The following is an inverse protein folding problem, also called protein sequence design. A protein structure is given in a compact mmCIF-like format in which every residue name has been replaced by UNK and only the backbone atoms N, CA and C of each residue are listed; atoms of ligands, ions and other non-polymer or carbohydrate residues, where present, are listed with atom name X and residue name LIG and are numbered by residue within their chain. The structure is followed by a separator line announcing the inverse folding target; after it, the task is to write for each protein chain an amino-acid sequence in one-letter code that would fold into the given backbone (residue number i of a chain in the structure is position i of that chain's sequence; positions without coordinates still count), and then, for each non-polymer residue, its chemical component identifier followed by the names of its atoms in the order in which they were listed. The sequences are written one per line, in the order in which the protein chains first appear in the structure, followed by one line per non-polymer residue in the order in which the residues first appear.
data_IF_041945809475
#
_entry.id   IF_041945809475
#
_cell.length_a   1.000
_cell.length_b   1.000
_cell.length_c   1.000
_cell.angle_alpha   90.00
_cell.angle_beta   90.00
_cell.angle_gamma   90.00
#
_symmetry.space_group_name_H-M   'P 1'
#
loop_
_entity.id
_entity.type
_entity.pdbx_description
1 polymer ?
#
# COMPACT_ATOMS: atom_id res chain seq x y z
N UNK A 1 -3.36 -13.20 -11.71
CA UNK A 1 -2.65 -11.96 -12.60
C UNK A 1 -1.37 -12.45 -13.23
N UNK A 2 -0.46 -12.98 -11.93
CA UNK A 2 0.96 -13.40 -12.23
C UNK A 2 1.24 -14.31 -13.52
N UNK A 3 -0.23 -15.50 -13.46
CA UNK A 3 -0.24 -16.25 -14.23
C UNK A 3 -0.50 -16.18 -15.99
N UNK A 4 -1.55 -14.98 -16.04
CA UNK A 4 -2.06 -14.51 -17.19
C UNK A 4 -0.79 -13.28 -17.94
N UNK A 5 0.34 -13.05 -16.77
CA UNK A 5 1.14 -11.99 -17.80
C UNK A 5 2.37 -13.15 -17.91
N UNK A 6 2.56 -14.48 -17.09
CA UNK A 6 3.92 -15.62 -17.62
C UNK A 6 3.25 -15.93 -19.07
N UNK A 7 1.91 -16.73 -18.76
CA UNK A 7 1.46 -16.91 -20.34
C UNK A 7 2.00 -16.30 -21.63
N UNK A 8 1.96 -14.99 -21.74
CA UNK A 8 2.24 -13.81 -22.66
C UNK A 8 3.53 -14.41 -23.45
N UNK A 9 3.46 -15.14 -25.16
CA UNK A 9 4.29 -15.49 -26.20
C UNK A 9 4.79 -14.03 -27.01
N UNK A 10 6.34 -14.29 -27.02
CA UNK A 10 6.26 -13.89 -28.71
C UNK A 10 7.15 -12.54 -28.16
N UNK A 11 7.56 -11.58 -28.95
CA UNK A 11 8.40 -10.84 -29.34
C UNK A 11 8.39 -9.68 -28.64
N UNK A 12 6.83 -9.28 -28.17
CA UNK A 12 6.40 -8.22 -27.32
C UNK A 12 6.12 -8.81 -26.02
N UNK A 13 6.80 -9.85 -25.60
CA UNK A 13 5.90 -10.20 -24.09
C UNK A 13 6.27 -8.70 -23.15
N UNK A 14 7.41 -8.23 -22.77
CA UNK A 14 7.81 -7.42 -22.27
C UNK A 14 6.65 -6.08 -22.29
N UNK A 15 6.63 -5.85 -23.52
CA UNK A 15 6.13 -4.42 -23.70
C UNK A 15 3.85 -5.00 -23.48
N UNK A 16 3.68 -5.87 -23.46
CA UNK A 16 2.25 -6.56 -23.18
C UNK A 16 2.24 -6.44 -21.48
N UNK A 17 3.04 -7.03 -20.64
CA UNK A 17 3.50 -6.99 -19.21
C UNK A 17 3.40 -5.76 -18.43
N UNK A 18 4.24 -4.50 -19.69
CA UNK A 18 4.43 -3.22 -18.62
C UNK A 18 2.68 -2.37 -19.18
N UNK A 19 2.00 -2.49 -20.37
CA UNK A 19 1.07 -2.09 -20.72
C UNK A 19 -0.30 -2.74 -19.87
N UNK A 20 -0.18 -4.20 -19.32
CA UNK A 20 -0.74 -4.42 -18.20
C UNK A 20 -0.63 -3.98 -16.93
N UNK A 21 0.31 -3.63 -16.23
CA UNK A 21 0.86 -2.98 -15.11
C UNK A 21 0.37 -1.67 -15.39
N UNK A 22 0.11 -0.88 -16.21
CA UNK A 22 -0.48 0.47 -16.50
C UNK A 22 -1.99 0.80 -16.41
N UNK A 23 -2.38 -0.03 -17.22
CA UNK A 23 -4.13 -0.45 -17.14
C UNK A 23 -4.35 -0.95 -15.42
N UNK A 24 -3.56 -1.54 -14.57
CA UNK A 24 -3.80 -2.31 -13.26
C UNK A 24 -3.63 -0.90 -12.23
N UNK A 25 -2.67 -0.09 -12.83
CA UNK A 25 -2.75 1.21 -12.13
C UNK A 25 -3.54 2.14 -12.40
N UNK A 26 -4.25 2.23 -13.70
CA UNK A 26 -5.05 2.98 -13.78
C UNK A 26 -6.76 2.55 -13.26
N UNK A 27 -6.90 1.68 -12.92
CA UNK A 27 -8.01 0.88 -12.31
C UNK A 27 -7.54 0.86 -10.65
N UNK A 28 -6.70 1.45 -10.01
CA UNK A 28 -6.33 1.46 -8.66
C UNK A 28 -6.17 -0.12 -8.18
N UNK A 29 -6.02 -0.82 -9.16
CA UNK A 29 -5.00 -1.91 -8.50
C UNK A 29 -4.06 -1.80 -8.47
N UNK A 30 -2.95 -1.17 -7.65
CA UNK A 30 -1.59 -1.08 -7.19
C UNK A 30 -1.10 -1.84 -7.08
N UNK A 31 -1.39 -2.74 -6.14
CA UNK A 31 -0.62 -4.13 -6.11
C UNK A 31 -0.40 -4.93 -6.92
N UNK A 32 -0.99 -5.34 -8.06
CA UNK A 32 -1.38 -6.03 -9.79
C UNK A 32 -0.11 -5.59 -10.37
N UNK A 33 -0.17 -3.56 -10.59
CA UNK A 33 0.71 -3.10 -11.20
C UNK A 33 1.78 -3.33 -10.88
N UNK A 34 2.23 -3.27 -9.62
CA UNK A 34 3.20 -3.27 -8.73
C UNK A 34 4.14 -4.74 -9.61
N UNK A 35 3.72 -5.62 -9.32
CA UNK A 35 3.94 -7.32 -9.42
C UNK A 35 4.23 -7.04 -10.91
N UNK A 36 3.02 -6.58 -11.41
CA UNK A 36 3.53 -6.80 -13.27
C UNK A 36 4.65 -5.72 -13.83
N UNK A 37 5.47 -4.86 -13.13
CA UNK A 37 6.11 -4.25 -13.24
C UNK A 37 7.46 -5.21 -12.88
N UNK A 38 7.37 -5.59 -11.90
CA UNK A 38 8.55 -7.01 -11.52
C UNK A 38 8.81 -8.00 -12.15
N UNK A 39 7.44 -8.93 -12.46
CA UNK A 39 7.44 -9.87 -13.64
C UNK A 39 8.10 -9.42 -15.33
N UNK A 40 7.75 -8.22 -15.63
CA UNK A 40 8.37 -7.15 -16.89
C UNK A 40 9.86 -6.97 -16.35
N UNK A 41 10.24 -7.14 -15.55
CA UNK A 41 12.09 -6.57 -15.58
C UNK A 41 11.53 -5.17 -15.34
N UNK A 42 10.62 -4.62 -15.45
CA UNK A 42 10.31 -2.66 -15.85
C UNK A 42 11.15 -1.84 -14.49
N UNK A 43 12.54 -2.05 -14.57
CA UNK A 43 13.06 -1.62 -13.60
C UNK A 43 13.55 0.20 -13.86
N UNK A 44 13.38 1.01 -15.47
CA UNK A 44 13.65 1.79 -15.87
C UNK A 44 12.06 2.60 -15.95
N UNK A 45 10.74 1.82 -15.16
CA UNK A 45 9.19 2.19 -15.56
C UNK A 45 9.29 2.26 -13.79
N UNK A 46 9.95 4.20 -13.30
CA UNK A 46 9.92 4.05 -12.08
C UNK A 46 8.03 4.52 -12.08
N UNK A 47 7.37 5.08 -12.69
CA UNK A 47 5.94 5.46 -12.51
C UNK A 47 4.90 3.88 -12.28
N UNK A 48 5.64 3.03 -12.72
CA UNK A 48 5.06 1.61 -12.42
C UNK A 48 5.63 0.80 -11.36
N UNK A 49 6.11 0.90 -10.53
CA UNK A 49 7.16 0.70 -9.08
C UNK A 49 6.31 0.75 -8.32
N UNK A 50 6.69 2.50 -8.30
CA UNK A 50 5.93 3.09 -6.89
C UNK A 50 4.78 4.37 -7.85
N UNK A 51 3.95 3.76 -7.82
CA UNK A 51 2.62 4.51 -8.00
C UNK A 51 1.83 5.26 -7.02
N UNK A 52 1.09 6.39 -7.23
CA UNK A 52 0.73 6.92 -6.52
C UNK A 52 -0.81 6.64 -5.68
N UNK A 53 -0.61 5.31 -5.25
CA UNK A 53 -1.51 4.80 -4.26
C UNK A 53 -1.97 5.41 -3.58
N UNK A 54 -3.46 5.42 -3.51
CA UNK A 54 -3.69 5.93 -2.08
C UNK A 54 -3.84 7.35 -1.58
N UNK A 55 -3.83 7.97 -2.47
CA UNK A 55 -3.21 9.55 -2.11
C UNK A 55 -4.22 10.23 -1.25
N UNK A 56 -5.33 10.33 -1.47
CA UNK A 56 -6.35 11.18 -0.65
C UNK A 56 -6.50 10.63 0.74
N UNK A 57 -5.97 9.09 0.60
CA UNK A 57 -6.18 8.51 2.32
C UNK A 57 -4.69 9.20 3.16
N UNK A 58 -3.77 8.76 2.24
CA UNK A 58 -2.68 9.61 2.60
C UNK A 58 -2.80 10.92 3.27
N UNK A 59 -3.35 11.95 2.58
CA UNK A 59 -3.88 13.58 2.44
C UNK A 59 -4.49 13.55 3.91
N UNK A 60 -5.66 13.07 3.88
CA UNK A 60 -6.64 12.87 5.18
C UNK A 60 -6.00 12.51 6.06
N UNK A 61 -5.43 11.27 6.18
CA UNK A 61 -5.20 10.67 7.73
C UNK A 61 -3.07 11.42 8.12
N UNK A 62 -2.77 12.03 7.46
CA UNK A 62 -1.78 12.80 7.50
C UNK A 62 -1.50 14.26 7.91
N UNK A 63 -2.97 14.60 7.43
CA UNK A 63 -3.37 16.23 7.50
C UNK A 63 -2.77 17.23 8.85
N UNK A 64 -2.52 17.99 9.08
CA UNK A 64 -1.56 18.71 10.25
C UNK A 64 -2.60 18.94 11.00
N UNK A 65 -2.47 18.58 12.33
CA UNK A 65 -3.56 18.64 13.43
C UNK A 65 -2.77 20.40 14.10
N UNK A 66 -3.58 21.04 14.65
CA UNK A 66 -3.27 22.73 15.00
C UNK A 66 -2.07 22.04 16.54
N UNK A 67 -2.03 20.63 17.15
CA UNK A 67 -1.39 20.71 18.46
C UNK A 67 -0.52 19.66 18.29
N UNK A 68 0.16 19.24 17.12
CA UNK A 68 1.02 18.43 17.34
C UNK A 68 2.14 18.37 15.85
N UNK A 69 2.92 19.17 16.22
CA UNK A 69 4.02 19.52 15.33
C UNK A 69 5.46 18.51 15.36
N UNK A 70 5.40 18.08 16.53
CA UNK A 70 7.23 17.36 16.22
C UNK A 70 7.44 16.02 16.01
N UNK A 71 6.61 15.63 15.83
CA UNK A 71 6.47 14.05 15.37
C UNK A 71 5.55 13.57 14.02
N UNK A 72 5.31 14.69 13.29
CA UNK A 72 4.42 14.52 11.77
C UNK A 72 5.36 13.35 10.95
N UNK A 73 4.70 12.20 10.77
CA UNK A 73 5.26 11.25 9.80
C UNK A 73 4.72 11.62 8.53
N UNK A 74 5.68 12.21 7.65
CA UNK A 74 5.94 13.06 6.04
C UNK A 74 4.92 11.96 5.24
N UNK A 75 3.97 12.46 4.36
CA UNK A 75 3.17 11.41 3.31
C UNK A 75 4.15 10.53 2.76
N UNK A 76 4.88 11.22 2.39
CA UNK A 76 6.05 10.71 1.55
C UNK A 76 6.81 9.60 2.00
N UNK A 77 7.19 9.45 3.57
CA UNK A 77 7.95 8.56 3.85
C UNK A 77 6.00 7.30 4.68
N UNK A 78 5.48 7.65 4.98
CA UNK A 78 4.26 6.54 5.03
C UNK A 78 4.02 6.09 3.66
N UNK A 79 3.72 6.38 2.58
CA UNK A 79 4.17 5.53 1.36
C UNK A 79 5.10 4.94 1.34
N UNK A 80 6.15 5.31 1.60
CA UNK A 80 7.60 4.47 1.13
C UNK A 80 7.42 3.21 1.98
N UNK A 81 7.16 3.58 3.49
CA UNK A 81 6.66 2.07 3.82
C UNK A 81 5.71 1.44 3.76
N UNK A 82 4.51 2.15 2.96
CA UNK A 82 3.03 1.32 2.64
C UNK A 82 4.10 0.38 1.32
N UNK A 83 4.46 0.63 0.69
CA UNK A 83 5.22 0.00 -0.41
C UNK A 83 6.35 -1.13 -0.18
N UNK A 84 6.91 -0.49 0.78
CA UNK A 84 7.64 -1.65 1.52
C UNK A 84 7.57 -2.99 1.98
N UNK A 85 6.09 -2.65 3.14
CA UNK A 85 5.80 -3.59 3.98
C UNK A 85 4.29 -4.48 2.93
N UNK A 86 3.75 -4.03 2.20
CA UNK A 86 2.62 -4.38 1.32
C UNK A 86 2.81 -4.17 -0.20
N UNK A 87 3.69 -4.03 -0.81
CA UNK A 87 3.50 -3.95 -2.10
C UNK A 87 2.08 -3.19 -2.42
N UNK A 88 2.10 -2.43 -1.85
CA UNK A 88 0.13 -1.75 -2.18
C UNK A 88 -0.65 -2.85 -1.99
N UNK A 89 -0.60 -4.10 -1.57
CA UNK A 89 -1.72 -4.73 -1.48
C UNK A 89 -2.44 -4.66 0.38
N UNK A 90 -4.10 -4.06 0.07
CA UNK A 90 -4.56 -3.99 1.49
C UNK A 90 -5.06 -5.46 2.19
N UNK A 91 -5.14 -6.42 1.43
CA UNK A 91 -5.07 -8.10 2.19
C UNK A 91 -3.88 -8.36 2.44
N UNK A 92 -2.79 -8.03 2.11
CA UNK A 92 -1.75 -8.58 2.73
C UNK A 92 -1.38 -8.91 3.97
N UNK A 93 -1.08 -10.24 4.36
CA UNK A 93 -0.58 -10.92 5.91
C UNK A 93 0.22 -11.68 6.15
N UNK A 94 1.01 -11.15 6.93
CA UNK A 94 2.50 -11.92 7.32
C UNK A 94 1.99 -13.23 7.91
N UNK A 95 3.29 -13.86 8.40
CA UNK A 95 3.10 -15.39 8.98
C UNK A 95 3.55 -14.58 10.36
N UNK A 96 4.00 -13.31 10.89
CA UNK A 96 3.47 -13.14 12.18
C UNK A 96 1.74 -12.10 12.51
N UNK A 97 0.93 -12.83 11.77
CA UNK A 97 -0.54 -12.04 11.56
C UNK A 97 -0.14 -10.57 11.63
N UNK A 98 0.79 -9.88 10.84
CA UNK A 98 0.93 -8.10 10.72
C UNK A 98 -0.12 -7.66 9.30
N UNK A 99 -1.03 -6.93 8.99
CA UNK A 99 -2.15 -7.19 8.20
C UNK A 99 -2.35 -5.66 7.87
N UNK A 100 -2.59 -5.69 6.34
CA UNK A 100 -2.79 -4.58 5.65
C UNK A 100 -1.87 -3.88 4.64
N UNK A 101 -1.74 -2.42 4.30
CA UNK A 101 -0.73 -1.84 3.41
C UNK A 101 0.23 -1.27 4.14
N UNK A 102 0.55 -1.20 6.21
CA UNK A 102 1.03 -0.93 6.55
C UNK A 102 1.52 -2.41 7.70
N UNK A 103 1.18 -3.36 6.80
CA UNK A 103 1.73 -4.69 8.21
C UNK A 103 1.67 -4.38 9.98
N UNK A 104 0.37 -3.71 10.32
CA UNK A 104 0.38 -3.92 11.43
C UNK A 104 -0.84 -5.12 12.04
N UNK A 105 0.58 -5.20 13.11
CA UNK A 105 0.12 -6.02 14.05
C UNK A 105 -1.40 -6.04 14.96
N UNK A 106 -2.27 -6.58 14.96
CA UNK A 106 -3.44 -6.30 15.43
C UNK A 106 -3.54 -5.81 16.96
N UNK A 107 -2.71 -6.67 17.77
CA UNK A 107 -2.52 -5.93 18.89
C UNK A 107 -1.97 -4.39 19.14
N UNK A 108 -0.77 -4.19 18.32
CA UNK A 108 -0.40 -3.10 18.40
C UNK A 108 -1.74 -2.13 17.62
N UNK A 109 -2.23 -2.03 16.65
CA UNK A 109 -2.99 -1.55 16.13
C UNK A 109 -4.16 -1.27 17.40
N UNK A 110 -4.93 -2.01 17.98
CA UNK A 110 -5.57 -1.89 18.91
C UNK A 110 -4.99 -1.06 19.63
N UNK A 111 -3.57 -1.24 20.96
CA UNK A 111 -3.12 -0.39 21.50
C UNK A 111 -3.29 1.35 21.00
N UNK A 112 -2.69 1.44 19.68
CA UNK A 112 -2.29 2.45 19.25
C UNK A 112 -3.97 3.36 18.89
N UNK A 113 -5.20 2.69 18.42
CA UNK A 113 -6.70 3.01 18.17
C UNK A 113 -6.94 3.10 19.36
N UNK A 114 -6.74 2.68 20.98
CA UNK A 114 -7.69 2.85 22.19
C UNK A 114 -6.85 4.45 23.04
N UNK A 115 -5.18 4.23 22.31
CA UNK A 115 -4.42 5.52 23.14
C UNK A 115 -4.97 6.60 22.66
N UNK A 116 -5.60 6.54 21.53
CA UNK A 116 -5.87 8.21 19.94
C UNK A 116 -7.17 8.46 19.95
N UNK A 117 -8.09 7.34 20.76
CA UNK A 117 -9.38 7.10 20.65
C UNK A 117 -9.99 7.25 19.08
N UNK A 118 -9.31 5.88 18.25
CA UNK A 118 -9.54 5.71 17.10
C UNK A 118 -10.36 4.91 17.38
N UNK A 119 -11.71 4.79 16.04
CA UNK A 119 -12.43 3.81 15.76
C UNK A 119 -11.57 1.98 15.24
N UNK A 120 -11.74 1.72 16.19
CA UNK A 120 -10.79 0.10 15.97
C UNK A 120 -12.40 -0.88 16.29
N UNK A 121 -12.68 -1.62 15.63
CA UNK A 121 -14.12 -2.81 16.43
C UNK A 121 -12.97 -4.05 16.18
N UNK A 122 -12.75 -4.59 15.06
CA UNK A 122 -11.90 -5.70 14.88
C UNK A 122 -10.35 -5.92 13.91
N UNK A 123 -9.75 -7.04 14.09
CA UNK A 123 -8.56 -7.33 13.48
C UNK A 123 -8.93 -6.84 11.69
N UNK A 124 -10.30 -7.23 11.42
CA UNK A 124 -10.88 -7.34 10.27
C UNK A 124 -10.46 -5.37 9.32
N UNK A 125 -10.34 -4.85 10.44
CA UNK A 125 -10.35 -3.34 9.99
C UNK A 125 -9.23 -2.76 9.44
N UNK A 126 -8.38 -3.46 9.68
CA UNK A 126 -6.98 -3.44 9.06
C UNK A 126 -6.39 -3.74 7.67
N UNK A 127 -7.62 -4.12 7.35
CA UNK A 127 -7.28 -4.64 5.80
C UNK A 127 -8.20 -3.68 4.88
N UNK A 128 -9.23 -2.94 5.63
CA UNK A 128 -9.66 -1.25 5.24
C UNK A 128 -8.07 -0.45 5.22
N UNK A 129 -8.04 0.26 3.91
CA UNK A 129 -6.37 0.76 3.78
C UNK A 129 -6.44 1.85 4.03
N UNK A 130 -8.12 2.72 4.53
CA UNK A 130 -8.07 4.40 5.45
C UNK A 130 -7.73 3.96 6.43
N UNK A 131 -8.26 3.07 7.30
CA UNK A 131 -8.21 2.79 9.09
C UNK A 131 -6.56 2.05 8.95
N UNK A 132 -6.27 1.29 8.43
CA UNK A 132 -4.83 1.18 8.79
C UNK A 132 -3.97 2.10 8.54
N UNK A 133 -4.17 2.65 7.38
CA UNK A 133 -3.37 4.38 7.34
C UNK A 133 -3.19 5.32 8.40
N UNK A 134 -4.49 5.53 8.98
CA UNK A 134 -4.60 6.27 9.86
C UNK A 134 -4.27 5.95 11.50
N UNK A 135 -3.74 4.83 11.54
CA UNK A 135 -3.08 4.29 12.71
C UNK A 135 -1.60 4.30 12.90
N UNK A 136 -0.99 4.52 11.68
CA UNK A 136 0.28 4.80 11.33
C UNK A 136 0.78 6.32 11.68
N UNK A 137 -0.25 6.84 11.72
CA UNK A 137 0.76 8.27 12.18
C UNK A 137 0.86 8.48 13.70
N UNK A 138 0.19 7.54 13.94
CA UNK A 138 -0.16 7.09 15.78
C UNK A 138 1.23 6.13 16.59
N UNK A 139 1.86 5.42 15.74
CA UNK A 139 2.67 4.10 16.44
C UNK A 139 3.93 4.53 16.47
#
# INVERSE_FOLDING_TARGET
MAFLLESLSGDSKQAKQIALSEYANQQGWFDLGVDGSIIAKAWNHIALRLPNAYQNYFDIALMPLPAKIDNSVTKTFAMAIARQESAWNPMAQSSANARGLMQLLPNTAKATADNNQLPYQAENDLFKPFNNICLVRHT
#
